data_IF_679791757408
#
_entry.id   IF_679791757408
#
_cell.length_a   1.000
_cell.length_b   1.000
_cell.length_c   1.000
_cell.angle_alpha   90.00
_cell.angle_beta   90.00
_cell.angle_gamma   90.00
#
_symmetry.space_group_name_H-M   'P 1'
#
loop_
_entity.id
_entity.type
_entity.pdbx_description
1 polymer ?
#
# COMPACT_ATOMS: atom_id res chain seq x y z
N UNK A 1 31.92 -9.49 -5.38
CA UNK A 1 31.34 -8.48 -5.25
C UNK A 1 29.84 -8.63 -6.59
N UNK A 2 28.54 -8.05 -5.59
CA UNK A 2 27.39 -7.59 -6.53
C UNK A 2 26.76 -6.76 -7.86
N UNK A 3 27.69 -5.89 -7.51
CA UNK A 3 28.26 -4.76 -8.20
C UNK A 3 27.94 -5.15 -9.72
N UNK A 4 27.06 -5.25 -11.03
CA UNK A 4 27.24 -5.19 -12.16
C UNK A 4 26.74 -6.55 -12.46
N UNK A 5 26.11 -7.37 -11.25
CA UNK A 5 25.39 -8.66 -11.59
C UNK A 5 24.18 -8.41 -11.87
N UNK A 6 22.94 -9.42 -12.49
CA UNK A 6 21.20 -9.34 -12.86
C UNK A 6 21.13 -10.30 -11.59
N UNK A 7 19.63 -9.48 -11.12
CA UNK A 7 17.97 -9.98 -10.60
C UNK A 7 17.64 -11.36 -11.01
N UNK A 8 17.68 -11.28 -12.42
CA UNK A 8 16.70 -12.29 -12.97
C UNK A 8 17.96 -12.28 -14.43
N UNK A 9 17.97 -13.97 -14.70
CA UNK A 9 18.57 -13.82 -16.16
C UNK A 9 18.46 -12.98 -17.12
N UNK A 10 19.52 -12.47 -17.59
CA UNK A 10 19.41 -11.28 -18.67
C UNK A 10 18.61 -9.99 -18.17
N UNK A 11 18.11 -9.32 -16.75
CA UNK A 11 17.56 -8.12 -16.23
C UNK A 11 17.82 -7.91 -15.08
N UNK A 12 17.30 -7.06 -14.46
CA UNK A 12 17.66 -5.79 -13.75
C UNK A 12 19.42 -6.03 -12.67
N UNK A 13 19.66 -5.77 -14.13
CA UNK A 13 21.16 -5.26 -13.58
C UNK A 13 21.97 -4.49 -12.24
N UNK A 14 22.26 -4.58 -11.37
CA UNK A 14 22.52 -3.99 -9.69
C UNK A 14 23.56 -3.13 -10.43
N UNK A 15 23.47 -1.90 -10.11
CA UNK A 15 24.71 -0.65 -9.67
C UNK A 15 24.92 -0.38 -8.44
N UNK A 16 25.68 -1.06 -7.51
CA UNK A 16 26.22 -0.73 -5.61
C UNK A 16 27.38 0.22 -6.13
N UNK A 17 27.38 1.32 -5.44
CA UNK A 17 27.82 2.67 -4.69
C UNK A 17 27.84 2.82 -3.05
N UNK A 18 29.05 2.93 -2.20
CA UNK A 18 28.45 3.33 -1.05
C UNK A 18 28.22 4.94 -0.54
N UNK A 19 27.29 4.58 0.23
CA UNK A 19 26.36 5.46 0.59
C UNK A 19 27.48 6.74 1.47
N UNK A 20 27.20 7.69 1.22
CA UNK A 20 27.89 8.97 2.42
C UNK A 20 27.12 9.01 4.19
N UNK A 21 25.79 8.59 3.90
CA UNK A 21 25.22 8.61 4.96
C UNK A 21 25.39 6.82 6.03
N UNK A 22 25.83 7.17 7.58
CA UNK A 22 26.04 6.05 8.60
C UNK A 22 25.28 5.16 8.76
N UNK A 23 24.14 6.03 8.53
CA UNK A 23 22.85 5.47 8.92
C UNK A 23 20.81 5.81 8.43
N UNK A 24 20.00 5.37 8.05
CA UNK A 24 19.07 5.95 7.22
C UNK A 24 17.79 5.42 8.47
N UNK A 25 17.07 6.28 8.37
CA UNK A 25 16.03 6.66 8.84
C UNK A 25 14.62 6.35 8.55
N UNK A 26 14.25 5.33 8.56
CA UNK A 26 12.70 4.33 8.30
C UNK A 26 11.58 5.00 8.77
N UNK A 27 10.23 5.59 8.37
CA UNK A 27 9.32 5.83 8.91
C UNK A 27 8.09 4.98 9.13
N UNK A 28 8.20 4.51 7.92
CA UNK A 28 6.39 3.47 7.80
C UNK A 28 7.57 1.80 7.04
N UNK A 29 6.89 0.92 7.80
CA UNK A 29 7.12 0.01 7.04
C UNK A 29 6.11 -0.85 6.32
N UNK A 30 6.45 -0.28 4.53
CA UNK A 30 5.57 -0.62 3.69
C UNK A 30 6.44 -1.08 2.36
N UNK A 31 5.78 -1.21 1.60
CA UNK A 31 6.39 -1.82 0.01
C UNK A 31 7.19 -0.55 -0.27
N UNK A 32 7.52 0.59 0.35
CA UNK A 32 8.26 1.24 -0.43
C UNK A 32 9.45 1.96 0.71
N UNK A 33 9.60 1.47 2.00
CA UNK A 33 10.46 1.66 3.15
C UNK A 33 10.39 0.49 4.30
N UNK A 34 11.34 -0.15 5.22
CA UNK A 34 11.38 -1.16 5.83
C UNK A 34 12.05 -1.00 6.95
N UNK A 35 11.74 -1.28 8.15
CA UNK A 35 12.51 -1.44 9.30
C UNK A 35 12.42 -2.84 9.88
N UNK A 36 13.70 -3.84 9.32
CA UNK A 36 13.45 -5.04 10.03
C UNK A 36 13.98 -4.95 11.51
N UNK A 37 14.21 -4.03 12.54
CA UNK A 37 14.94 -3.77 13.62
C UNK A 37 13.20 -3.53 14.58
N UNK A 38 12.89 -2.87 13.53
CA UNK A 38 11.53 -2.27 14.58
C UNK A 38 10.14 -2.48 13.86
N UNK A 39 9.37 -3.85 14.14
CA UNK A 39 7.99 -4.34 13.55
C UNK A 39 7.06 -3.49 14.06
N UNK A 40 7.41 -2.53 15.05
CA UNK A 40 5.51 -1.72 15.49
C UNK A 40 5.87 -0.39 14.90
N UNK A 41 6.57 -0.14 13.66
CA UNK A 41 6.34 1.05 12.73
C UNK A 41 4.81 1.10 11.84
N UNK A 42 4.19 1.93 11.89
CA UNK A 42 3.32 1.93 11.17
C UNK A 42 2.93 1.47 9.33
N UNK A 43 2.42 1.13 8.99
CA UNK A 43 2.13 0.93 7.32
C UNK A 43 2.35 2.15 6.53
N UNK A 44 1.62 2.82 6.74
CA UNK A 44 1.50 4.49 6.42
C UNK A 44 0.17 5.32 6.90
N UNK A 45 -0.02 6.66 6.23
CA UNK A 45 -1.04 7.35 6.08
C UNK A 45 -1.96 7.09 7.15
N UNK A 46 -2.65 6.86 8.51
CA UNK A 46 -3.72 6.49 9.07
C UNK A 46 -5.32 7.21 8.80
N UNK A 47 -5.25 7.65 7.65
CA UNK A 47 -6.21 8.32 7.31
C UNK A 47 -7.00 6.58 6.22
N UNK A 48 -5.91 6.36 5.72
CA UNK A 48 -6.28 5.37 4.51
C UNK A 48 -6.49 3.72 5.56
N UNK A 49 -5.81 3.84 6.45
CA UNK A 49 -5.69 2.59 7.82
C UNK A 49 -6.96 2.21 8.39
N UNK A 50 -7.62 3.48 9.22
CA UNK A 50 -8.51 3.98 9.57
C UNK A 50 -9.79 3.29 8.26
N UNK A 51 -10.07 3.70 7.74
CA UNK A 51 -11.19 3.40 6.59
C UNK A 51 -11.50 2.18 6.57
N UNK A 52 -10.16 1.32 6.07
CA UNK A 52 -9.83 -0.24 5.99
C UNK A 52 -10.29 -0.79 7.03
N UNK A 53 -9.99 -0.57 8.52
CA UNK A 53 -10.53 -1.02 9.46
C UNK A 53 -11.80 -0.68 9.70
N UNK A 54 -12.40 0.19 9.69
CA UNK A 54 -13.46 1.17 9.75
C UNK A 54 -14.95 0.19 9.52
N UNK A 55 -14.46 -0.36 8.07
CA UNK A 55 -15.43 0.02 6.96
C UNK A 55 -15.31 -1.95 6.63
N UNK A 56 -13.94 -3.24 7.58
CA UNK A 56 -14.57 -4.04 7.20
C UNK A 56 -14.23 -4.62 6.13
N UNK A 57 -13.03 -5.23 5.38
CA UNK A 57 -12.76 -5.30 4.18
C UNK A 57 -13.74 -6.09 3.15
N UNK A 58 -14.76 -7.06 4.24
CA UNK A 58 -15.90 -7.44 3.21
C UNK A 58 -17.15 -6.74 2.63
N UNK A 59 -16.92 -5.66 3.11
CA UNK A 59 -18.77 -5.04 2.94
C UNK A 59 -18.49 -3.71 1.90
N UNK A 60 -17.32 -3.58 1.42
CA UNK A 60 -17.02 -3.03 0.06
C UNK A 60 -17.91 -2.89 -1.08
N UNK A 61 -17.47 -4.92 -1.70
CA UNK A 61 -17.77 -4.93 -2.57
C UNK A 61 -19.42 -4.85 -2.55
N UNK A 62 -19.95 -5.10 -1.33
CA UNK A 62 -21.91 -5.52 -1.66
C UNK A 62 -22.17 -3.74 -1.80
N UNK A 63 -21.76 -3.08 -0.90
CA UNK A 63 -22.14 -1.78 -0.90
C UNK A 63 -22.46 -1.22 -2.09
N UNK A 64 -21.17 -1.13 -3.01
CA UNK A 64 -20.87 -0.70 -4.59
C UNK A 64 -22.27 -1.18 -5.39
N UNK A 65 -22.58 -2.65 -5.33
CA UNK A 65 -23.54 -3.63 -5.61
C UNK A 65 -25.30 -2.81 -5.84
N UNK A 66 -25.50 -2.40 -4.69
CA UNK A 66 -26.45 -1.93 -3.57
C UNK A 66 -26.93 -0.50 -4.05
N UNK A 67 -26.33 0.45 -4.90
CA UNK A 67 -26.86 1.84 -5.47
C UNK A 67 -27.39 1.83 -7.02
N UNK A 68 -27.80 0.75 -7.17
CA UNK A 68 -28.22 0.48 -8.67
C UNK A 68 -30.30 0.38 -8.00
N UNK A 69 -31.10 0.95 -7.79
CA UNK A 69 -32.02 0.71 -8.00
C UNK A 69 -33.22 1.12 -6.90
N UNK A 70 -33.73 2.01 -6.31
CA UNK A 70 -35.03 2.65 -6.36
C UNK A 70 -35.54 4.31 -6.72
N UNK A 71 -35.93 4.56 -7.40
CA UNK A 71 -36.57 5.66 -7.80
C UNK A 71 -38.32 5.77 -7.41
N UNK A 72 -38.69 5.59 -6.29
CA UNK A 72 -40.17 6.34 -6.48
C UNK A 72 -40.88 6.99 -7.24
N UNK A 73 -41.37 6.16 -8.60
CA UNK A 73 -42.07 7.02 -9.18
C UNK A 73 -43.76 7.41 -8.63
N UNK A 74 -43.64 8.90 -8.41
CA UNK A 74 -44.65 9.34 -8.07
C UNK A 74 -45.81 9.78 -9.23
N UNK A 75 -46.55 9.46 -9.62
CA UNK A 75 -47.57 9.52 -10.36
C UNK A 75 -48.59 9.97 -10.06
N UNK A 76 -49.21 11.66 -10.55
CA UNK A 76 -50.84 11.88 -9.97
C UNK A 76 -51.09 13.30 -11.28
N UNK A 77 -51.73 13.26 -11.24
CA UNK A 77 -52.71 13.90 -12.70
C UNK A 77 -52.05 14.80 -13.32
#
# INVERSE_FOLDING_TARGET
SLDGQNIYNSCCTLRIDFSKMQSLNVKYNNDKSRDYTNPTLPTGDPNLDAASLALGGELLPQLLLGAAGSQPRARLP
#
